data_IF_628213866052
#
_entry.id   IF_628213866052
#
_cell.length_a   1.000
_cell.length_b   1.000
_cell.length_c   1.000
_cell.angle_alpha   90.00
_cell.angle_beta   90.00
_cell.angle_gamma   90.00
#
_symmetry.space_group_name_H-M   'P 1'
#
loop_
_entity.id
_entity.type
_entity.pdbx_description
1 polymer ?
#
# COMPACT_ATOMS: atom_id res chain seq x y z
N UNK A 1 0.71 3.23 8.85
CA UNK A 1 0.45 1.99 8.90
C UNK A 1 1.96 1.86 7.98
N UNK A 2 2.88 0.93 7.88
CA UNK A 2 4.26 1.20 6.66
C UNK A 2 4.94 0.06 5.92
N UNK A 3 4.97 -0.30 4.78
CA UNK A 3 4.92 -1.48 3.95
C UNK A 3 6.76 -1.21 3.77
N UNK A 4 7.43 -2.34 3.95
CA UNK A 4 8.89 -2.18 3.61
C UNK A 4 9.53 -3.37 2.52
N UNK A 5 8.64 -3.47 1.29
CA UNK A 5 8.69 -4.91 0.55
C UNK A 5 10.36 -5.61 -0.40
N UNK A 6 10.36 -6.45 -0.52
CA UNK A 6 11.59 -6.33 -1.19
C UNK A 6 10.93 -7.15 -2.45
N UNK A 7 9.85 -7.97 -2.38
CA UNK A 7 9.60 -8.64 -3.63
C UNK A 7 8.23 -8.71 -3.23
N UNK A 8 7.11 -8.66 -3.85
CA UNK A 8 6.04 -8.91 -4.14
C UNK A 8 5.39 -9.40 -5.48
N UNK A 9 4.62 -10.35 -5.28
CA UNK A 9 4.11 -11.40 -6.70
C UNK A 9 2.34 -11.00 -6.74
N UNK A 10 1.83 -11.62 -7.77
CA UNK A 10 0.65 -11.34 -8.26
C UNK A 10 -0.68 -11.32 -7.19
N UNK A 11 -0.45 -12.77 -6.72
CA UNK A 11 -1.17 -13.27 -5.70
C UNK A 11 -1.12 -12.22 -4.62
N UNK A 12 -0.07 -12.53 -4.19
CA UNK A 12 0.34 -11.64 -2.68
C UNK A 12 -0.33 -9.67 -2.75
N UNK A 13 -0.07 -9.45 -4.09
CA UNK A 13 -0.52 -8.28 -4.14
C UNK A 13 -2.44 -8.20 -4.34
N UNK A 14 -2.94 -8.90 -4.80
CA UNK A 14 -4.28 -9.32 -4.57
C UNK A 14 -5.00 -9.23 -2.95
N UNK A 15 -3.91 -10.12 -2.31
CA UNK A 15 -4.33 -10.56 -0.84
C UNK A 15 -3.76 -8.94 -0.13
N UNK A 16 -3.04 -8.51 -0.16
CA UNK A 16 -2.72 -6.85 0.15
C UNK A 16 -3.68 -6.58 -0.23
N UNK A 17 -4.18 -5.87 -1.49
CA UNK A 17 -5.49 -4.95 -1.76
C UNK A 17 -6.70 -5.68 -0.93
N UNK A 18 -6.61 -7.14 -1.09
CA UNK A 18 -7.79 -7.04 -0.11
C UNK A 18 -7.90 -6.57 1.17
N UNK A 19 -6.97 -6.92 1.90
CA UNK A 19 -6.43 -6.24 3.23
C UNK A 19 -6.64 -4.93 3.20
N UNK A 20 -5.91 -3.75 2.20
CA UNK A 20 -6.23 -2.55 2.28
C UNK A 20 -7.77 -1.67 2.05
N UNK A 21 -8.63 -2.66 1.30
CA UNK A 21 -10.18 -2.33 1.39
C UNK A 21 -10.66 -2.75 2.78
N UNK A 22 -10.25 -3.81 3.55
CA UNK A 22 -11.13 -3.91 4.48
C UNK A 22 -10.46 -2.76 5.63
N UNK A 23 -9.37 -3.02 5.55
CA UNK A 23 -8.84 -1.40 6.38
C UNK A 23 -9.30 -0.26 6.04
N UNK A 24 -9.14 0.40 4.40
CA UNK A 24 -10.74 1.08 4.25
C UNK A 24 -11.92 1.35 5.03
N UNK A 25 -12.05 0.54 4.74
CA UNK A 25 -13.86 0.65 5.31
C UNK A 25 -13.80 0.36 7.04
N UNK A 26 -13.05 0.28 7.80
CA UNK A 26 -12.99 0.16 8.87
C UNK A 26 -12.81 1.57 9.39
N UNK A 27 -12.07 2.17 8.67
CA UNK A 27 -10.99 3.64 8.82
C UNK A 27 -12.30 4.52 8.51
N UNK A 28 -13.32 4.01 7.47
CA UNK A 28 -14.70 4.71 7.37
C UNK A 28 -15.67 4.76 8.38
N UNK A 29 -15.91 3.92 8.53
CA UNK A 29 -16.64 3.81 10.08
C UNK A 29 -16.47 4.05 11.10
N UNK A 30 -15.10 4.48 11.77
CA UNK A 30 -14.91 4.61 12.70
C UNK A 30 -14.29 6.22 13.66
N UNK A 31 -14.44 6.94 11.76
CA UNK A 31 -13.81 8.28 11.67
C UNK A 31 -12.17 8.63 11.95
N UNK A 32 -11.44 6.99 12.22
CA UNK A 32 -10.19 7.13 12.30
C UNK A 32 -9.56 7.73 10.93
N UNK A 33 -8.86 8.39 10.67
CA UNK A 33 -7.61 8.53 9.64
C UNK A 33 -6.55 8.05 9.96
N UNK A 34 -5.78 7.17 8.77
CA UNK A 34 -4.53 6.37 8.44
C UNK A 34 -3.91 6.53 7.07
N UNK A 35 -2.26 7.05 7.50
CA UNK A 35 -1.78 6.89 5.98
C UNK A 35 -0.59 5.63 5.74
N UNK A 36 -0.26 5.37 4.94
CA UNK A 36 0.76 4.51 4.31
C UNK A 36 1.73 4.79 3.73
N UNK A 37 2.85 4.70 4.91
CA UNK A 37 4.49 4.86 4.74
C UNK A 37 4.68 3.63 3.45
N UNK A 38 5.18 3.72 2.13
CA UNK A 38 5.64 2.89 1.36
C UNK A 38 7.28 2.80 1.14
N UNK A 39 7.94 2.35 1.65
CA UNK A 39 9.32 2.31 1.72
C UNK A 39 9.67 1.17 0.17
N UNK A 40 10.85 1.87 -0.45
CA UNK A 40 10.81 1.24 -1.91
C UNK A 40 12.59 1.26 -1.56
N UNK A 41 13.24 0.46 -2.06
CA UNK A 41 14.87 0.64 -2.67
C UNK A 41 14.58 1.27 -3.55
N UNK A 42 16.00 2.35 -4.26
CA UNK A 42 15.96 3.24 -5.42
C UNK A 42 16.17 2.52 -6.46
N UNK A 43 16.24 1.44 -6.28
CA UNK A 43 16.68 0.26 -7.77
C UNK A 43 15.32 -0.49 -7.92
N UNK A 44 14.37 -0.58 -6.93
CA UNK A 44 13.11 -1.72 -7.10
C UNK A 44 12.19 -0.78 -7.80
N UNK A 45 12.18 -0.83 -9.25
CA UNK A 45 10.72 -0.07 -9.55
C UNK A 45 9.44 -1.27 -9.74
N UNK A 46 9.61 -2.43 -9.66
CA UNK A 46 9.00 -3.32 -9.91
C UNK A 46 8.18 -3.79 -8.64
N UNK A 47 8.47 -2.84 -7.23
CA UNK A 47 7.80 -2.58 -6.10
C UNK A 47 7.06 -1.35 -5.71
N UNK A 48 7.98 -0.89 -6.47
CA UNK A 48 7.77 0.75 -6.93
C UNK A 48 6.06 0.96 -7.57
N UNK A 49 6.18 0.67 -8.46
CA UNK A 49 4.82 0.53 -9.84
C UNK A 49 3.84 -0.33 -9.62
N UNK A 50 3.90 -1.36 -8.42
CA UNK A 50 2.80 -1.99 -7.69
C UNK A 50 2.61 -1.10 -6.37
N UNK A 51 3.16 -0.74 -5.71
CA UNK A 51 2.65 0.25 -4.76
C UNK A 51 1.90 1.47 -5.32
N UNK A 52 2.12 1.73 -6.19
CA UNK A 52 1.90 3.16 -7.08
C UNK A 52 -0.03 2.60 -7.89
N UNK A 53 0.27 1.04 -8.51
CA UNK A 53 -1.06 0.83 -8.64
C UNK A 53 -1.75 0.31 -7.80
N UNK A 54 -1.68 -0.33 -6.49
CA UNK A 54 -2.42 -0.40 -5.27
C UNK A 54 -3.00 0.77 -4.66
N UNK A 55 -2.26 2.27 -4.90
CA UNK A 55 -2.60 3.15 -4.58
C UNK A 55 -3.61 4.17 -5.09
N UNK A 56 -3.76 3.57 -6.62
CA UNK A 56 -4.90 4.19 -7.22
C UNK A 56 -6.08 3.23 -6.81
N UNK A 57 -6.29 2.45 -6.35
CA UNK A 57 -7.55 1.17 -5.79
C UNK A 57 -8.12 1.82 -4.89
N UNK A 58 -7.28 2.61 -3.81
CA UNK A 58 -7.60 2.85 -2.19
C UNK A 58 -7.76 4.82 -1.83
N UNK A 59 -8.56 4.41 -1.11
CA UNK A 59 -8.43 6.30 -0.79
C UNK A 59 -7.60 6.49 0.14
N UNK A 60 -6.86 5.30 1.08
CA UNK A 60 -6.10 5.67 1.61
C UNK A 60 -4.83 6.75 1.64
N UNK A 61 -4.17 7.26 2.12
CA UNK A 61 -3.08 8.29 1.64
C UNK A 61 -1.77 7.44 1.32
N UNK A 62 -1.39 7.53 0.30
CA UNK A 62 -0.16 6.42 0.48
C UNK A 62 1.21 7.32 0.20
N UNK A 63 2.16 7.39 0.97
CA UNK A 63 3.46 8.18 0.95
C UNK A 63 4.82 7.40 0.41
N UNK A 64 5.06 7.17 -0.83
CA UNK A 64 6.25 6.80 -1.14
C UNK A 64 7.05 7.18 -1.07
N UNK A 65 8.36 6.86 0.00
CA UNK A 65 9.64 6.96 0.69
C UNK A 65 10.44 5.86 0.31
N UNK A 66 12.22 6.88 -0.43
CA UNK A 66 12.78 5.97 -1.04
C UNK A 66 14.23 5.42 0.19
N UNK A 67 14.77 4.36 0.24
CA UNK A 67 15.75 4.23 0.96
C UNK A 67 17.13 2.90 0.58
#
# INVERSE_FOLDING_TARGET
MFFKLDYINLESCKELLNLLILVEKSILLEGNSIEIDWYVKENNSIVQDTGQDLAELIKIPVNFKKY
#
